data_IF_642500232401
#
_entry.id   IF_642500232401
#
_cell.length_a   1.000
_cell.length_b   1.000
_cell.length_c   1.000
_cell.angle_alpha   90.00
_cell.angle_beta   90.00
_cell.angle_gamma   90.00
#
_symmetry.space_group_name_H-M   'P 1'
#
loop_
_entity.id
_entity.type
_entity.pdbx_description
1 polymer ?
#
# COMPACT_ATOMS: atom_id res chain seq x y z
N UNK A 1 -1.48 -10.53 2.33
CA UNK A 1 -0.87 -10.72 3.83
C UNK A 1 0.51 -10.03 4.08
N UNK A 2 0.86 -9.52 4.86
CA UNK A 2 2.33 -9.21 5.26
C UNK A 2 2.94 -10.86 5.64
N UNK A 3 4.24 -10.14 5.66
CA UNK A 3 5.25 -11.70 5.01
C UNK A 3 5.02 -12.64 6.89
N UNK A 4 5.15 -11.82 8.19
CA UNK A 4 4.69 -12.66 9.50
C UNK A 4 2.96 -13.19 8.99
N UNK A 5 2.05 -13.07 8.33
CA UNK A 5 1.22 -13.33 8.18
C UNK A 5 0.30 -12.51 8.96
N UNK A 6 0.56 -11.20 9.78
CA UNK A 6 -0.38 -10.76 10.90
C UNK A 6 -1.22 -9.79 10.58
N UNK A 7 -0.23 -9.28 9.53
CA UNK A 7 -1.79 -8.37 8.27
C UNK A 7 -2.11 -8.48 7.40
N UNK A 8 -3.45 -7.40 7.01
CA UNK A 8 -3.93 -8.08 5.32
C UNK A 8 -3.75 -6.31 4.81
N UNK A 9 -3.67 -6.01 4.12
CA UNK A 9 -3.74 -4.70 3.34
C UNK A 9 -4.73 -5.17 2.58
N UNK A 10 -5.34 -3.49 2.15
CA UNK A 10 -6.34 -3.56 0.97
C UNK A 10 -6.25 -2.16 0.23
N UNK A 11 -6.11 -1.95 -0.77
CA UNK A 11 -6.83 -0.86 -1.48
C UNK A 11 -8.32 -0.92 -2.14
N UNK A 12 -8.89 -0.16 -2.37
CA UNK A 12 -10.34 0.52 -2.30
C UNK A 12 -10.94 1.86 -3.51
N UNK A 13 -11.79 1.19 -3.92
CA UNK A 13 -12.65 2.61 -4.43
C UNK A 13 -12.57 4.00 -4.14
N UNK A 14 -12.48 3.44 -2.40
CA UNK A 14 -12.87 5.09 -1.46
C UNK A 14 -11.37 5.60 -1.51
N UNK A 15 -10.37 5.18 -2.27
CA UNK A 15 -9.11 5.71 -2.57
C UNK A 15 -8.58 5.70 -1.32
N UNK A 16 -8.58 4.80 -0.56
CA UNK A 16 -8.29 4.44 0.80
C UNK A 16 -6.87 3.47 0.51
N UNK A 17 -6.00 3.40 0.65
CA UNK A 17 -5.15 2.09 1.35
C UNK A 17 -5.60 1.50 2.99
N UNK A 18 -6.08 0.19 3.47
CA UNK A 18 -6.48 -0.05 4.40
C UNK A 18 -5.21 -0.89 5.29
N UNK A 19 -4.76 -1.18 6.55
CA UNK A 19 -3.62 -2.08 6.84
C UNK A 19 -4.85 -2.59 8.21
N UNK A 20 -5.14 -4.18 8.63
CA UNK A 20 -5.47 -4.50 9.50
C UNK A 20 -5.28 -5.56 10.15
N UNK A 21 -5.50 -5.74 10.93
CA UNK A 21 -4.56 -6.71 12.50
C UNK A 21 -5.62 -8.13 11.38
N UNK A 22 -4.65 -8.81 11.15
CA UNK A 22 -5.04 -10.33 10.31
C UNK A 22 -6.33 -11.39 11.27
N UNK A 23 -5.63 -11.13 12.77
CA UNK A 23 -6.37 -12.32 13.46
C UNK A 23 -7.79 -11.40 14.40
N UNK A 24 -7.82 -10.47 14.76
CA UNK A 24 -8.72 -9.62 15.07
C UNK A 24 -9.97 -8.80 13.99
N UNK A 25 -9.47 -8.64 12.69
CA UNK A 25 -9.58 -7.74 11.80
C UNK A 25 -10.30 -6.29 12.24
N UNK A 26 -9.55 -5.82 13.06
CA UNK A 26 -9.21 -4.20 13.73
C UNK A 26 -8.72 -3.67 12.59
N UNK A 27 -8.49 -2.17 11.89
CA UNK A 27 -8.27 -1.29 11.44
C UNK A 27 -7.29 -0.97 12.37
N UNK A 28 -5.56 -1.44 11.80
CA UNK A 28 -4.80 -0.13 12.23
C UNK A 28 -4.19 0.80 11.45
N UNK A 29 -4.64 1.35 10.60
CA UNK A 29 -4.18 2.25 9.49
C UNK A 29 -4.76 2.50 8.89
N UNK A 30 -6.17 3.67 8.26
CA UNK A 30 -6.28 4.12 6.87
C UNK A 30 -5.24 5.14 6.41
N UNK A 31 -4.64 4.67 5.28
CA UNK A 31 -3.72 5.94 4.59
C UNK A 31 -4.07 6.60 3.63
N UNK A 32 -4.45 7.87 3.98
CA UNK A 32 -5.63 8.71 3.35
C UNK A 32 -4.24 9.59 2.17
N UNK A 33 -4.12 9.84 0.95
CA UNK A 33 -3.61 10.60 0.04
C UNK A 33 -3.30 10.37 -1.25
N UNK A 34 -4.06 8.63 -1.71
CA UNK A 34 -4.48 8.84 -3.48
C UNK A 34 -6.22 9.29 -3.47
N UNK A 35 -6.05 10.45 -5.20
CA UNK A 35 -6.97 10.94 -5.23
C UNK A 35 -8.08 10.31 -6.22
N UNK A 36 -8.00 8.99 -6.52
CA UNK A 36 -8.40 8.27 -7.07
C UNK A 36 -8.32 7.08 -6.90
N UNK A 37 -8.94 6.15 -7.22
CA UNK A 37 -9.06 4.46 -6.76
C UNK A 37 -7.73 3.54 -6.58
N UNK A 38 -7.94 2.97 -5.75
CA UNK A 38 -6.19 2.26 -5.57
C UNK A 38 -6.93 0.70 -6.19
N UNK A 39 -5.56 -0.02 -6.87
CA UNK A 39 -5.76 -0.73 -8.34
C UNK A 39 -4.79 -1.49 -7.08
N UNK A 40 -4.08 -1.78 -6.87
CA UNK A 40 -2.65 -2.69 -6.34
C UNK A 40 -2.71 -2.57 -4.91
N UNK A 41 -2.02 -3.13 -4.17
CA UNK A 41 -1.31 -2.80 -2.83
C UNK A 41 -0.34 -4.10 -2.95
N UNK A 42 0.89 -4.06 -1.96
CA UNK A 42 1.53 -4.94 -1.41
C UNK A 42 2.59 -4.63 -0.30
N UNK A 43 2.79 -5.45 0.43
CA UNK A 43 3.59 -4.83 1.54
C UNK A 43 5.22 -5.81 1.14
N UNK A 44 6.27 -4.74 1.26
CA UNK A 44 7.73 -5.19 1.13
C UNK A 44 7.80 -6.44 2.04
N UNK A 45 8.97 -7.51 1.26
CA UNK A 45 9.63 -8.54 2.28
C UNK A 45 9.65 -8.48 3.75
N UNK A 46 9.81 -7.12 4.50
CA UNK A 46 10.59 -6.96 5.96
C UNK A 46 9.48 -6.44 6.82
N UNK A 47 7.99 -6.84 5.75
CA UNK A 47 6.61 -6.37 6.12
C UNK A 47 7.18 -4.51 7.25
N UNK A 48 7.61 -3.44 6.87
CA UNK A 48 7.78 -2.53 7.26
C UNK A 48 7.07 -1.42 6.56
N UNK A 49 6.59 -1.51 5.42
CA UNK A 49 6.30 -0.67 4.00
C UNK A 49 4.84 -1.40 3.51
N UNK A 50 4.30 -0.76 2.60
CA UNK A 50 3.41 -0.98 1.90
C UNK A 50 3.71 -0.40 0.67
N UNK A 51 3.29 -0.90 -0.57
CA UNK A 51 3.45 -0.19 -1.70
C UNK A 51 2.08 0.23 -2.23
N UNK A 52 1.56 0.77 -3.08
CA UNK A 52 0.19 1.08 -4.03
C UNK A 52 0.22 1.70 -5.03
N UNK A 53 -0.81 1.50 -5.86
CA UNK A 53 -0.58 1.87 -6.88
C UNK A 53 -2.01 2.80 -7.17
N UNK A 54 -2.70 3.56 -8.25
CA UNK A 54 -3.47 4.16 -8.08
C UNK A 54 -4.23 4.60 -9.56
N UNK A 55 -5.42 4.81 -9.98
CA UNK A 55 -5.81 5.41 -11.46
C UNK A 55 -5.60 6.69 -11.46
N UNK A 56 -5.13 7.58 -10.13
CA UNK A 56 -4.25 8.86 -10.20
C UNK A 56 -2.92 8.64 -10.69
N UNK A 57 -2.39 7.97 -11.14
CA UNK A 57 -0.69 7.86 -11.93
C UNK A 57 0.26 7.46 -11.02
N UNK A 58 -0.48 7.69 -9.77
CA UNK A 58 0.60 7.97 -8.73
C UNK A 58 1.26 6.13 -8.11
N UNK A 59 2.15 5.88 -7.37
CA UNK A 59 2.15 4.95 -6.87
C UNK A 59 2.90 5.46 -5.45
N UNK A 60 2.63 4.88 -4.48
CA UNK A 60 3.06 5.15 -3.16
C UNK A 60 3.39 4.66 -2.13
N UNK A 61 4.54 5.19 -0.95
CA UNK A 61 4.79 4.33 -0.31
C UNK A 61 5.05 4.42 1.15
N UNK A 62 4.41 3.52 2.05
CA UNK A 62 3.73 4.14 3.20
C UNK A 62 4.74 3.40 4.68
N UNK A 63 5.00 3.89 5.45
CA UNK A 63 5.40 3.20 6.52
C UNK A 63 3.91 2.27 7.44
N UNK A 64 4.02 0.97 7.45
CA UNK A 64 3.21 0.82 8.11
C UNK A 64 2.76 0.86 9.46
N UNK A 65 3.93 1.01 10.28
CA UNK A 65 4.06 1.25 12.09
C UNK A 65 3.61 2.97 12.49
N UNK A 66 3.88 4.14 11.50
CA UNK A 66 3.24 4.99 11.46
C UNK A 66 2.20 5.65 10.64
N UNK A 67 1.95 4.54 9.82
CA UNK A 67 0.58 5.04 8.54
C UNK A 67 0.95 6.01 7.50
N UNK A 68 2.11 7.13 7.91
CA UNK A 68 2.56 8.13 6.98
C UNK A 68 2.92 7.33 5.51
N UNK A 69 2.60 8.19 5.19
CA UNK A 69 3.48 8.27 2.97
C UNK A 69 4.75 8.82 3.56
N UNK A 70 5.72 7.85 2.96
CA UNK A 70 7.08 8.11 3.26
C UNK A 70 7.41 8.74 1.55
N UNK A 71 6.89 8.16 0.21
CA UNK A 71 7.32 8.31 -1.19
C UNK A 71 5.97 8.47 -1.79
N UNK A 72 5.64 9.82 -2.78
CA UNK A 72 5.25 9.68 -3.73
C UNK A 72 5.52 9.09 -4.91
N UNK A 73 5.61 8.68 -6.01
CA UNK A 73 6.84 8.70 -7.40
C UNK A 73 5.42 9.05 -8.33
N UNK A 74 5.61 9.86 -8.80
CA UNK A 74 5.19 10.32 -10.43
C UNK A 74 5.58 9.99 -11.53
N UNK A 75 5.02 9.89 -12.72
CA UNK A 75 5.70 9.63 -14.08
C UNK A 75 4.98 8.40 -14.89
N UNK A 76 3.86 7.65 -14.29
CA UNK A 76 2.90 7.10 -15.22
C UNK A 76 2.12 8.43 -15.93
N UNK A 77 1.56 8.13 -17.24
CA UNK A 77 1.03 8.84 -18.09
C UNK A 77 -0.62 8.18 -18.13
N UNK A 78 -0.69 7.07 -17.29
CA UNK A 78 -2.47 6.70 -17.10
C UNK A 78 -2.24 5.78 -15.67
N UNK A 79 -3.04 4.95 -15.53
CA UNK A 79 -3.32 4.10 -14.34
C UNK A 79 -2.48 3.30 -13.96
N UNK A 80 -1.75 3.31 -12.90
CA UNK A 80 -1.12 2.32 -12.30
C UNK A 80 -2.26 0.70 -12.26
N UNK A 81 -1.37 -0.29 -12.75
CA UNK A 81 -2.68 -1.32 -12.39
C UNK A 81 -2.22 -2.54 -11.91
N UNK A 82 -0.85 -2.29 -11.53
CA UNK A 82 0.04 -3.44 -10.30
C UNK A 82 1.34 -2.77 -10.03
N UNK A 83 1.26 -3.06 -8.38
CA UNK A 83 2.92 -2.70 -7.87
C UNK A 83 2.90 -4.54 -7.22
N UNK A 84 4.71 -4.32 -6.67
CA UNK A 84 5.11 -5.25 -6.03
C UNK A 84 6.34 -4.86 -5.55
N UNK A 85 7.01 -5.42 -4.64
CA UNK A 85 8.25 -5.17 -4.12
C UNK A 85 9.23 -6.76 -4.71
N UNK A 86 10.37 -6.39 -5.08
CA UNK A 86 11.03 -7.28 -5.00
C UNK A 86 11.81 -8.16 -4.06
N UNK A 87 11.69 -9.37 -4.07
CA UNK A 87 12.10 -10.27 -3.35
C UNK A 87 13.22 -10.49 -1.79
N UNK A 88 14.59 -9.02 -2.23
CA UNK A 88 14.94 -8.62 -1.27
C UNK A 88 14.46 -7.28 -0.51
N UNK A 89 13.26 -6.57 -1.13
CA UNK A 89 12.56 -5.27 -0.48
C UNK A 89 13.13 -4.32 -1.16
N UNK A 90 14.41 -4.07 -2.42
CA UNK A 90 15.07 -2.97 -2.30
C UNK A 90 14.99 -1.95 -3.24
N UNK A 91 14.21 -2.91 -4.41
CA UNK A 91 13.19 -2.54 -5.37
C UNK A 91 11.70 -2.50 -5.41
#
# INVERSE_FOLDING_TARGET
>A
FSPDGMRVVSGSDDKSVRIWDASTGEEKHKLDGHTHWVTSVAFSPDGTRVVSGSDDKSVRIWDTSTGEEKHKLDGHTREVTSVAFSPDGTR
#
